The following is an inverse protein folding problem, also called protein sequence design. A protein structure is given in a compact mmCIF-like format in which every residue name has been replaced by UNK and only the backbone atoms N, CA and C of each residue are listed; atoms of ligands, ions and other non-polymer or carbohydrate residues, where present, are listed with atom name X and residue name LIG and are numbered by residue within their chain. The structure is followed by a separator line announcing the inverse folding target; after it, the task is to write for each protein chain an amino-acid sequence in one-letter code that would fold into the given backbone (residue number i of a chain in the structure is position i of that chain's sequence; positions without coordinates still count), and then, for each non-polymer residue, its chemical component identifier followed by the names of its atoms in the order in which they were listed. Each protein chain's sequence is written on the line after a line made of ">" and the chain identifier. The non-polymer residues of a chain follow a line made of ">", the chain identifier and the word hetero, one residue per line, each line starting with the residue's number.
data_IF_174454983114
#
_entry.id   IF_174454983114
#
_cell.length_a   1.000
_cell.length_b   1.000
_cell.length_c   1.000
_cell.angle_alpha   90.00
_cell.angle_beta   90.00
_cell.angle_gamma   90.00
#
_symmetry.space_group_name_H-M   'P 1'
#
loop_
_entity.id
_entity.type
_entity.pdbx_description
1 polymer ?
#
# COMPACT_ATOMS: atom_id res chain seq x y z
N UNK A 1 0.92 -9.27 6.63
CA UNK A 1 -0.40 -9.50 7.07
C UNK A 1 -1.25 -7.89 6.70
N UNK A 2 -2.51 -8.38 6.23
CA UNK A 2 -3.67 -7.26 5.89
C UNK A 2 -3.32 -6.61 6.93
N UNK A 3 -3.84 -4.83 6.70
CA UNK A 3 -4.68 -4.22 7.84
C UNK A 3 -4.68 -3.14 7.14
N UNK A 4 -5.81 -2.60 7.47
CA UNK A 4 -6.43 -0.81 7.24
C UNK A 4 -5.18 -0.15 7.73
N UNK A 5 -5.08 1.09 6.99
CA UNK A 5 -4.88 2.11 7.55
C UNK A 5 -3.25 2.33 7.18
N UNK A 6 -2.50 1.45 6.70
CA UNK A 6 -0.90 1.67 6.21
C UNK A 6 -0.48 1.36 7.27
N UNK A 7 -0.56 0.58 7.89
CA UNK A 7 0.14 -0.83 8.81
C UNK A 7 0.95 -1.83 8.07
N UNK A 8 1.74 -2.31 8.53
CA UNK A 8 2.31 -3.56 8.54
C UNK A 8 2.24 -4.97 9.77
N UNK A 9 1.63 -5.51 9.31
CA UNK A 9 1.14 -6.58 10.40
C UNK A 9 2.39 -7.51 11.12
N UNK A 10 2.93 -7.51 12.06
CA UNK A 10 3.86 -8.27 12.37
C UNK A 10 5.32 -8.15 12.31
N UNK A 11 5.38 -6.53 12.15
CA UNK A 11 6.58 -5.62 12.43
C UNK A 11 7.79 -5.68 13.64
N UNK A 12 6.82 -5.47 14.56
CA UNK A 12 7.50 -5.52 16.07
C UNK A 12 7.88 -6.93 16.16
N UNK A 13 7.18 -7.74 16.18
CA UNK A 13 8.08 -9.55 16.14
C UNK A 13 8.76 -9.15 15.42
N UNK A 14 9.39 -9.01 13.93
CA UNK A 14 10.13 -9.49 13.21
C UNK A 14 11.60 -8.91 13.92
N UNK A 15 11.07 -7.56 14.04
CA UNK A 15 12.00 -6.51 14.47
C UNK A 15 12.72 -6.80 15.42
N UNK A 16 11.92 -7.53 16.76
CA UNK A 16 12.97 -8.51 18.10
C UNK A 16 13.18 -9.56 17.69
N UNK A 17 13.33 -10.42 16.01
CA UNK A 17 13.56 -11.94 16.44
C UNK A 17 14.80 -11.75 15.23
N UNK A 18 14.48 -10.64 14.43
CA UNK A 18 15.53 -10.41 13.47
C UNK A 18 15.98 -9.02 12.73
N UNK A 19 17.20 -8.56 12.25
CA UNK A 19 17.57 -7.41 11.71
C UNK A 19 16.50 -7.25 10.57
N UNK A 20 15.72 -6.56 10.44
CA UNK A 20 14.84 -5.91 9.77
C UNK A 20 15.60 -5.12 9.12
N UNK A 21 15.78 -5.67 7.27
CA UNK A 21 16.66 -4.18 6.63
C UNK A 21 15.97 -3.31 5.18
N UNK A 22 14.99 -4.29 5.41
CA UNK A 22 13.59 -3.72 4.26
C UNK A 22 11.89 -3.80 5.18
N UNK A 23 10.87 -3.12 4.45
CA UNK A 23 9.57 -3.06 4.71
C UNK A 23 9.16 -2.71 3.55
N UNK A 24 8.04 -3.51 3.06
CA UNK A 24 7.49 -3.77 1.80
C UNK A 24 6.05 -3.45 2.37
N UNK A 25 5.17 -2.33 1.94
CA UNK A 25 4.02 -2.03 1.64
C UNK A 25 2.77 -2.59 0.74
N UNK A 26 2.25 -2.76 0.47
CA UNK A 26 1.58 -3.29 -0.35
C UNK A 26 -0.13 -2.38 -0.29
N UNK A 27 -0.40 -1.43 -1.15
CA UNK A 27 -1.74 -0.81 -0.76
C UNK A 27 -2.85 -0.77 -1.77
N UNK A 28 -4.03 -0.01 -1.58
CA UNK A 28 -4.65 0.44 -2.92
C UNK A 28 -4.53 2.33 -3.30
N UNK A 29 -3.30 2.49 -2.39
CA UNK A 29 -3.10 4.10 -2.70
C UNK A 29 -2.05 3.87 -3.77
N UNK A 30 -1.64 5.29 -4.11
CA UNK A 30 -0.42 5.47 -5.17
C UNK A 30 0.68 5.00 -4.16
N UNK A 31 1.63 4.59 -5.06
CA UNK A 31 3.27 4.79 -4.27
C UNK A 31 4.13 5.27 -4.33
N UNK A 32 3.45 6.72 -3.14
CA UNK A 32 4.72 7.70 -3.30
C UNK A 32 5.57 7.73 -2.32
N UNK A 33 6.48 9.09 -2.13
CA UNK A 33 7.31 9.37 -1.10
C UNK A 33 6.78 9.58 -0.07
N UNK A 34 5.44 10.76 0.06
CA UNK A 34 4.69 10.35 1.22
C UNK A 34 4.29 9.41 1.69
N UNK A 35 3.61 8.68 1.31
CA UNK A 35 3.15 7.37 1.49
C UNK A 35 4.44 6.40 2.65
N UNK A 36 5.50 6.25 1.69
CA UNK A 36 6.63 5.77 2.29
C UNK A 36 7.41 6.34 3.96
N UNK A 37 7.26 7.79 3.89
CA UNK A 37 7.42 8.89 4.96
C UNK A 37 6.73 8.31 5.97
N UNK A 38 5.05 8.31 5.77
CA UNK A 38 3.90 7.73 6.68
C UNK A 38 4.92 6.76 7.31
N UNK A 39 4.61 5.92 6.46
CA UNK A 39 4.97 4.35 7.06
C UNK A 39 6.29 4.43 7.55
N UNK A 40 6.84 5.31 7.33
CA UNK A 40 8.57 5.01 8.21
C UNK A 40 8.07 6.01 9.78
N UNK A 41 7.27 6.74 9.60
CA UNK A 41 7.12 7.42 11.06
C UNK A 41 6.26 6.99 11.84
N UNK A 42 5.06 6.15 11.09
CA UNK A 42 3.79 5.16 11.86
C UNK A 42 4.54 3.91 12.55
N UNK A 43 5.42 3.10 11.80
CA UNK A 43 6.97 2.13 12.26
C UNK A 43 7.24 2.61 13.36
N UNK A 44 7.91 3.76 13.13
CA UNK A 44 9.27 4.16 13.82
C UNK A 44 10.43 3.96 13.41
N UNK A 45 10.98 3.41 12.30
CA UNK A 45 11.55 2.76 11.33
C UNK A 45 13.34 3.69 11.39
N UNK A 46 14.05 2.70 11.84
CA UNK A 46 15.60 3.55 11.56
C UNK A 46 15.80 3.94 10.31
N UNK A 47 17.02 5.04 10.10
CA UNK A 47 17.00 5.28 8.91
C UNK A 47 17.68 4.56 7.65
N UNK A 48 18.41 3.31 8.28
CA UNK A 48 18.49 2.22 7.71
C UNK A 48 17.82 1.67 6.87
N UNK A 49 16.16 1.34 7.44
CA UNK A 49 15.69 0.59 6.78
C UNK A 49 15.19 0.98 5.14
N UNK A 50 15.28 0.18 4.73
CA UNK A 50 14.52 0.64 3.33
C UNK A 50 12.91 0.48 3.51
N UNK A 51 12.30 1.50 3.13
CA UNK A 51 10.73 1.19 3.05
C UNK A 51 10.11 1.60 1.28
N UNK A 52 9.78 0.30 0.58
CA UNK A 52 9.01 0.46 -0.49
C UNK A 52 7.30 -0.05 -0.69
N UNK A 53 6.86 1.17 -1.09
CA UNK A 53 5.22 0.91 -1.64
C UNK A 53 5.11 0.78 -2.55
N UNK A 54 4.10 0.28 -2.80
CA UNK A 54 3.67 -1.15 -3.91
C UNK A 54 1.76 -1.09 -3.93
N UNK A 55 2.07 -0.08 -5.15
CA UNK A 55 0.36 -0.40 -5.30
C UNK A 55 -0.03 -1.74 -5.71
N UNK A 56 -0.83 -2.24 -4.80
CA UNK A 56 -1.26 -3.65 -5.15
C UNK A 56 -2.92 -3.86 -6.01
N UNK A 57 -3.58 -4.28 -5.86
CA UNK A 57 -5.27 -5.26 -6.21
C UNK A 57 -6.02 -4.85 -5.65
N UNK A 58 -7.54 -4.73 -5.77
CA UNK A 58 -8.63 -4.43 -4.67
C UNK A 58 -9.68 -5.10 -5.68
N UNK A 59 -10.80 -5.41 -5.06
CA UNK A 59 -11.93 -5.83 -5.46
C UNK A 59 -12.58 -6.20 -4.65
N UNK A 60 -13.73 -5.02 -4.01
CA UNK A 60 -15.08 -4.63 -3.01
C UNK A 60 -15.96 -6.15 -3.47
N UNK A 61 -16.04 -6.67 -4.11
CA UNK A 61 -17.04 -7.77 -4.82
C UNK A 61 -16.91 -9.18 -4.09
N UNK A 62 -15.33 -8.89 -4.10
CA UNK A 62 -14.72 -10.33 -3.62
C UNK A 62 -14.61 -10.50 -1.88
N UNK A 63 -15.16 -9.38 -1.27
CA UNK A 63 -15.05 -9.38 0.03
C UNK A 63 -16.29 -9.58 0.67
N UNK A 64 -16.69 -10.10 1.94
CA UNK A 64 -17.47 -10.46 2.52
C UNK A 64 -17.61 -10.46 4.24
N UNK A 65 -18.89 -10.63 5.05
CA UNK A 65 -18.67 -10.11 5.82
C UNK A 65 -18.71 -8.72 6.80
N UNK A 66 -17.72 -8.41 7.63
CA UNK A 66 -18.25 -7.47 8.42
C UNK A 66 -16.54 -6.57 7.60
N UNK A 67 -16.20 -6.82 7.26
CA UNK A 67 -15.35 -6.04 6.74
C UNK A 67 -15.30 -5.37 5.10
N UNK A 68 -16.53 -6.03 4.68
CA UNK A 68 -17.07 -5.46 3.45
C UNK A 68 -17.67 -4.10 3.45
N UNK A 69 -18.18 -3.99 4.96
CA UNK A 69 -19.20 -3.28 5.01
C UNK A 69 -18.55 -2.10 5.86
N UNK A 70 -17.31 -2.30 5.92
CA UNK A 70 -15.97 -0.94 6.79
C UNK A 70 -15.59 -0.88 4.94
N UNK A 71 -14.72 -1.82 4.47
CA UNK A 71 -14.63 -0.82 2.93
C UNK A 71 -15.64 -0.81 2.23
N UNK A 72 -16.46 -1.03 2.02
CA UNK A 72 -17.53 0.16 1.64
C UNK A 72 -17.55 1.82 2.27
N UNK A 73 -17.51 1.85 2.97
CA UNK A 73 -17.28 2.85 3.49
C UNK A 73 -16.02 3.74 3.48
N UNK A 74 -14.81 2.71 3.33
CA UNK A 74 -13.72 3.74 3.02
C UNK A 74 -13.38 4.12 1.47
N UNK A 75 -14.40 2.71 0.66
CA UNK A 75 -14.45 2.99 -0.79
C UNK A 75 -14.86 4.43 -1.29
N UNK A 76 -16.26 4.89 -0.72
CA UNK A 76 -17.07 5.75 -0.70
C UNK A 76 -15.99 7.20 -0.75
N UNK A 77 -15.41 7.05 0.89
CA UNK A 77 -14.72 8.64 1.32
C UNK A 77 -13.52 8.78 -0.15
N UNK A 78 -13.14 7.42 -0.41
CA UNK A 78 -11.99 7.34 -1.92
C UNK A 78 -12.90 8.08 -3.34
N UNK A 79 -13.81 7.70 -3.54
CA UNK A 79 -14.66 8.23 -4.47
C UNK A 79 -15.14 9.62 -4.17
N UNK A 80 -15.50 9.86 -3.55
CA UNK A 80 -15.44 11.51 -2.90
C UNK A 80 -14.49 12.42 -2.91
N UNK A 81 -13.39 11.60 -2.37
CA UNK A 81 -11.99 12.80 -2.51
C UNK A 81 -11.70 12.72 -4.10
N UNK A 82 -11.75 11.87 -4.33
CA UNK A 82 -11.15 11.76 -5.98
C UNK A 82 -12.23 12.35 -7.45
N UNK A 83 -12.69 12.50 -7.38
CA UNK A 83 -14.40 12.93 -7.89
C UNK A 83 -14.56 14.30 -7.48
N UNK A 84 -13.86 14.78 -6.62
CA UNK A 84 -13.36 16.34 -6.46
C UNK A 84 -12.46 16.80 -7.00
N UNK A 85 -11.59 16.33 -7.66
CA UNK A 85 -10.65 16.17 -8.50
C UNK A 85 -10.71 16.82 -9.82
N UNK A 86 -9.95 18.15 -10.48
CA UNK A 86 -10.73 17.97 -11.62
C UNK A 86 -9.42 17.20 -12.78
N UNK A 87 -8.06 16.78 -12.40
CA UNK A 87 -8.04 15.62 -13.00
C UNK A 87 -6.89 14.51 -12.14
N UNK A 88 -6.77 13.62 -12.54
CA UNK A 88 -6.65 12.27 -11.34
C UNK A 88 -5.11 11.90 -12.31
N UNK A 89 -4.01 11.37 -11.31
CA UNK A 89 -2.98 10.85 -12.26
C UNK A 89 -3.11 9.31 -12.42
N UNK A 90 -2.64 8.24 -13.42
CA UNK A 90 -2.94 7.37 -13.28
C UNK A 90 -2.91 6.52 -12.41
N UNK A 91 -1.98 6.39 -11.18
CA UNK A 91 -1.99 5.87 -9.71
C UNK A 91 -3.58 6.06 -9.32
N UNK A 92 -3.85 7.28 -9.03
CA UNK A 92 -4.96 7.95 -8.52
C UNK A 92 -5.86 7.39 -9.45
N UNK A 93 -6.50 7.39 -11.05
CA UNK A 93 -7.14 6.89 -11.61
C UNK A 93 -7.98 5.03 -11.41
N UNK A 94 -6.40 4.29 -11.33
CA UNK A 94 -6.71 3.33 -10.51
C UNK A 94 -7.13 2.95 -9.12
N UNK A 95 -6.89 3.86 -8.34
CA UNK A 95 -7.53 3.66 -7.17
C UNK A 95 -9.01 4.38 -7.11
N UNK A 96 -9.28 4.53 -7.72
CA UNK A 96 -10.91 5.01 -8.09
C UNK A 96 -11.04 3.85 -8.76
N UNK A 97 -10.79 3.33 -9.27
CA UNK A 97 -11.33 2.24 -10.60
C UNK A 97 -11.10 0.39 -9.56
N UNK A 98 -10.28 0.75 -8.42
CA UNK A 98 -10.18 -0.28 -7.35
C UNK A 98 -11.30 -0.46 -5.99
N UNK A 99 -11.44 1.00 -5.81
CA UNK A 99 -12.63 1.58 -5.00
C UNK A 99 -13.86 1.21 -5.62
N UNK A 100 -14.14 1.49 -7.69
CA UNK A 100 -15.52 1.26 -7.57
C UNK A 100 -15.75 -0.20 -8.04
N UNK A 101 -15.05 -0.79 -9.18
CA UNK A 101 -14.93 -1.55 -10.34
C UNK A 101 -13.96 -2.69 -9.64
N UNK A 102 -13.16 -2.53 -8.67
CA UNK A 102 -12.01 -3.87 -9.23
C UNK A 102 -11.15 -3.41 -10.22
N UNK A 103 -9.70 -3.42 -9.16
CA UNK A 103 -8.60 -3.47 -10.17
C UNK A 103 -7.46 -3.96 -9.72
N UNK A 104 -6.27 -3.90 -10.37
CA UNK A 104 -5.41 -4.26 -10.16
C UNK A 104 -3.87 -3.53 -10.91
N UNK A 105 -3.02 -2.80 -9.83
CA UNK A 105 -1.55 -2.89 -10.30
C UNK A 105 -0.67 -3.57 -10.24
N UNK A 106 -0.85 -5.29 -9.99
CA UNK A 106 0.16 -6.03 -9.87
C UNK A 106 0.87 -6.25 -11.03
N UNK A 107 2.38 -5.84 -11.13
CA UNK A 107 2.66 -6.31 -12.34
C UNK A 107 4.46 -6.10 -11.53
N UNK A 108 5.20 -7.19 -11.93
CA UNK A 108 6.60 -7.76 -12.06
C UNK A 108 7.46 -6.54 -12.16
N UNK A 109 6.97 -5.36 -13.16
CA UNK A 109 7.82 -4.30 -13.14
C UNK A 109 7.90 -3.46 -11.99
N UNK A 110 7.05 -3.09 -11.24
CA UNK A 110 6.62 -2.78 -9.77
C UNK A 110 8.12 -2.88 -9.09
N UNK A 111 8.47 -4.31 -9.49
CA UNK A 111 9.35 -4.93 -8.07
C UNK A 111 10.64 -5.00 -8.03
N UNK A 112 10.94 -4.33 -9.74
CA UNK A 112 12.21 -3.79 -10.14
C UNK A 112 13.47 -3.06 -9.09
N UNK A 113 13.00 -2.06 -8.21
CA UNK A 113 13.70 -1.46 -7.59
C UNK A 113 13.86 -2.19 -6.36
N UNK A 114 13.03 -3.33 -5.55
CA UNK A 114 13.17 -3.95 -4.59
C UNK A 114 14.62 -5.18 -4.69
N UNK A 115 14.24 -5.52 -6.09
CA UNK A 115 15.11 -6.69 -6.62
C UNK A 115 16.57 -5.99 -7.03
N UNK A 116 16.81 -4.87 -7.27
CA UNK A 116 18.04 -4.10 -7.78
C UNK A 116 18.78 -3.42 -6.07
N UNK A 117 17.82 -3.22 -5.18
CA UNK A 117 17.95 -3.23 -4.19
C UNK A 117 18.62 -3.95 -3.42
N UNK A 118 17.62 -5.40 -3.52
CA UNK A 118 18.43 -6.65 -2.90
C UNK A 118 19.78 -7.18 -3.25
N UNK A 119 20.08 -7.15 -4.84
CA UNK A 119 21.15 -7.74 -5.22
C UNK A 119 22.26 -6.26 -5.07
N UNK A 120 22.62 -5.28 -4.64
CA UNK A 120 23.44 -4.07 -4.28
C UNK A 120 23.31 -4.28 -3.25
N UNK A 121 22.75 -5.16 -2.18
CA UNK A 121 23.16 -5.25 -0.39
C UNK A 121 23.49 -6.51 -0.29
N UNK A 122 23.28 -7.53 -0.81
CA UNK A 122 23.82 -9.08 -0.98
C UNK A 122 25.37 -8.86 -0.60
#
# INVERSE_FOLDING_TARGET
>A
GWLMAGNVKGYAKANRLYKVRAVCQVGMGPATKAASDKLRQKLKLSPEVQVFTLQGGFDIRRLHGPYKWIMQVKCRDIRRTLEGKASLTPAQQLTYDMATRGASAVKQENLTDIVNWYKTTR
#
